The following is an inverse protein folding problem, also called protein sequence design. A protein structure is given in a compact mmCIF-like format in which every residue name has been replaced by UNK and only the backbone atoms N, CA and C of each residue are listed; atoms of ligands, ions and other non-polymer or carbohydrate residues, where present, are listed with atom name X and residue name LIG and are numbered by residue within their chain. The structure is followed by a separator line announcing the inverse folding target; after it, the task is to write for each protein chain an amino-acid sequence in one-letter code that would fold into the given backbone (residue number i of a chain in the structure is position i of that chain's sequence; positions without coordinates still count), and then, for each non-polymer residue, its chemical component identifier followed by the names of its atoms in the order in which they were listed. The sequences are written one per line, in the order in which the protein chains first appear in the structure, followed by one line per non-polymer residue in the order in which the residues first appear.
data_IF_891255438496
#
_entry.id   IF_891255438496
#
_cell.length_a   1.000
_cell.length_b   1.000
_cell.length_c   1.000
_cell.angle_alpha   90.00
_cell.angle_beta   90.00
_cell.angle_gamma   90.00
#
_symmetry.space_group_name_H-M   'P 1'
#
loop_
_entity.id
_entity.type
_entity.pdbx_description
1 polymer ?
#
# COMPACT_ATOMS: atom_id res chain seq x y z
N UNK A 1 -2.60 64.11 21.20
CA UNK A 1 -1.61 63.67 20.48
C UNK A 1 -1.28 62.17 20.95
N UNK A 2 -1.80 61.31 19.80
CA UNK A 2 -1.42 59.84 20.16
C UNK A 2 0.55 59.34 19.30
N UNK A 3 0.95 59.12 20.09
CA UNK A 3 2.69 58.71 19.93
C UNK A 3 2.66 57.42 18.52
N UNK A 4 3.00 57.48 17.74
CA UNK A 4 3.09 56.62 16.93
C UNK A 4 4.20 55.83 17.38
N UNK A 5 4.54 54.84 18.25
CA UNK A 5 5.92 54.33 18.04
C UNK A 5 6.28 53.81 17.22
N UNK A 6 7.59 54.15 16.20
CA UNK A 6 7.66 53.71 15.16
C UNK A 6 8.58 52.00 15.32
N UNK A 7 8.56 51.69 14.77
CA UNK A 7 9.39 49.89 14.91
C UNK A 7 10.81 50.32 14.94
N UNK A 8 11.82 50.10 15.79
CA UNK A 8 13.12 50.64 15.64
C UNK A 8 13.53 49.09 15.03
N UNK A 9 14.62 49.34 13.96
CA UNK A 9 15.26 48.92 12.87
C UNK A 9 16.10 47.76 13.81
N UNK A 10 16.82 48.25 14.67
CA UNK A 10 17.31 46.83 15.75
C UNK A 10 16.35 45.60 16.17
N UNK A 11 14.51 46.14 16.39
CA UNK A 11 13.63 45.02 16.90
C UNK A 11 13.37 44.27 15.59
N UNK A 12 13.88 44.70 14.29
CA UNK A 12 13.70 44.09 13.03
C UNK A 12 14.43 42.75 12.95
N UNK A 13 15.56 42.98 13.71
CA UNK A 13 17.24 42.78 13.23
C UNK A 13 17.09 41.07 14.33
N UNK A 14 16.58 41.51 15.46
CA UNK A 14 16.89 40.33 16.74
C UNK A 14 15.85 39.51 15.95
N UNK A 15 14.36 40.07 15.40
CA UNK A 15 13.74 38.99 14.99
C UNK A 15 13.82 38.02 14.11
N UNK A 16 14.92 38.52 13.20
CA UNK A 16 15.76 37.73 11.96
C UNK A 16 16.36 37.07 12.55
N UNK A 17 17.27 37.04 13.96
CA UNK A 17 18.66 36.65 14.04
C UNK A 17 18.22 35.33 15.05
N UNK A 18 16.39 35.46 15.21
CA UNK A 18 16.10 34.31 16.64
C UNK A 18 15.26 33.42 14.88
N UNK A 19 14.76 34.06 14.10
CA UNK A 19 14.26 33.11 13.18
C UNK A 19 15.13 32.24 12.78
N UNK A 20 16.17 32.73 12.54
CA UNK A 20 17.68 31.42 11.65
C UNK A 20 17.82 30.70 12.79
N UNK A 21 18.13 30.66 14.07
CA UNK A 21 18.02 30.01 15.16
C UNK A 21 17.48 29.32 14.94
N UNK A 22 16.09 29.11 15.05
CA UNK A 22 14.73 28.39 15.07
C UNK A 22 14.62 27.90 13.83
N UNK A 23 15.40 28.21 12.63
CA UNK A 23 15.50 27.42 11.21
C UNK A 23 16.55 26.30 10.82
N UNK A 24 17.70 26.33 11.77
CA UNK A 24 18.60 25.47 11.83
C UNK A 24 18.50 24.60 12.77
N UNK A 25 17.81 24.93 13.95
CA UNK A 25 17.48 23.85 14.85
C UNK A 25 16.28 22.93 14.12
N UNK A 26 15.44 23.65 14.09
CA UNK A 26 14.41 22.57 13.55
C UNK A 26 14.12 21.59 11.91
N UNK A 27 15.09 22.49 11.03
CA UNK A 27 15.35 21.61 9.68
C UNK A 27 15.97 20.06 9.88
N UNK A 28 16.56 19.87 10.10
CA UNK A 28 17.09 18.13 10.56
C UNK A 28 16.35 17.59 11.16
N UNK A 29 15.67 17.70 12.23
CA UNK A 29 14.48 17.18 13.13
C UNK A 29 13.38 16.69 12.16
N UNK A 30 12.65 18.18 11.40
CA UNK A 30 11.72 18.31 10.44
C UNK A 30 12.13 17.13 9.01
N UNK A 31 13.40 16.54 8.49
CA UNK A 31 13.55 16.04 7.53
C UNK A 31 13.19 14.63 8.42
N UNK A 32 14.06 14.19 9.46
CA UNK A 32 13.74 13.25 9.87
C UNK A 32 12.12 12.50 10.30
N UNK A 33 11.82 13.38 10.82
CA UNK A 33 9.91 12.81 10.84
C UNK A 33 9.19 12.89 9.55
N UNK A 34 9.16 13.09 8.48
CA UNK A 34 9.19 13.00 7.11
C UNK A 34 9.65 11.62 6.60
N UNK A 35 10.43 10.96 6.93
CA UNK A 35 11.09 9.99 6.24
C UNK A 35 10.17 9.06 7.35
N UNK A 36 10.66 9.15 8.47
CA UNK A 36 9.55 7.97 9.38
C UNK A 36 7.94 7.98 8.87
N UNK A 37 7.81 9.14 8.89
CA UNK A 37 5.83 8.98 8.43
C UNK A 37 5.67 8.64 6.97
N UNK A 38 6.91 8.36 6.23
CA UNK A 38 6.52 7.75 4.97
C UNK A 38 7.02 6.53 5.07
N UNK A 39 7.43 5.94 5.69
CA UNK A 39 8.05 4.45 6.00
C UNK A 39 6.98 4.03 6.97
N UNK A 40 6.08 5.04 7.53
CA UNK A 40 4.80 4.28 8.16
C UNK A 40 3.44 4.32 7.29
N UNK A 41 3.53 4.90 6.73
CA UNK A 41 2.58 5.01 5.97
C UNK A 41 2.29 3.72 4.97
N UNK A 42 3.62 3.44 4.31
CA UNK A 42 3.79 2.15 3.73
C UNK A 42 3.65 0.81 4.71
N UNK A 43 4.04 0.96 5.62
CA UNK A 43 4.21 -0.07 6.82
C UNK A 43 3.03 -0.40 6.81
N UNK A 44 1.47 0.71 7.01
CA UNK A 44 -0.05 0.65 7.41
C UNK A 44 -0.57 0.05 6.54
N UNK A 45 0.15 0.41 5.15
CA UNK A 45 -0.75 0.07 4.01
C UNK A 45 -0.12 -1.72 3.39
N UNK A 46 0.79 -1.97 3.84
CA UNK A 46 1.32 -3.40 4.16
C UNK A 46 0.14 -4.13 5.29
N UNK A 47 0.01 -3.49 6.47
CA UNK A 47 -0.69 -3.81 7.19
C UNK A 47 -2.19 -4.04 6.80
N UNK A 48 -2.85 -2.78 6.31
CA UNK A 48 -4.42 -3.14 5.75
C UNK A 48 -4.40 -4.29 4.61
N UNK A 49 -3.78 -4.65 3.96
CA UNK A 49 -3.86 -5.50 3.05
C UNK A 49 -3.59 -7.08 3.40
N UNK A 50 -2.59 -7.07 4.53
CA UNK A 50 -3.09 -8.60 5.20
C UNK A 50 -4.46 -8.58 6.23
N UNK A 51 -5.02 -7.37 6.59
CA UNK A 51 -6.09 -7.55 7.06
C UNK A 51 -7.16 -8.15 6.23
N UNK A 52 -7.24 -7.23 4.72
CA UNK A 52 -8.25 -7.13 4.00
C UNK A 52 -8.05 -8.51 3.07
N UNK A 53 -6.60 -9.36 3.36
CA UNK A 53 -6.41 -10.60 2.30
C UNK A 53 -7.21 -11.74 3.39
N UNK A 54 -6.77 -11.58 5.06
CA UNK A 54 -7.68 -12.17 5.73
C UNK A 54 -9.13 -12.30 5.81
N UNK A 55 -9.58 -11.09 5.98
CA UNK A 55 -11.30 -11.00 5.46
C UNK A 55 -12.05 -11.73 4.09
N UNK A 56 -11.19 -11.58 3.37
CA UNK A 56 -11.14 -12.15 2.30
C UNK A 56 -10.92 -14.04 1.98
N UNK A 57 -9.99 -14.51 3.01
CA UNK A 57 -10.02 -15.92 3.66
C UNK A 57 -11.27 -16.15 3.97
N UNK A 58 -11.34 -15.25 5.31
CA UNK A 58 -12.65 -15.46 6.19
C UNK A 58 -14.18 -15.71 5.38
N UNK A 59 -14.09 -14.84 4.11
CA UNK A 59 -15.58 -15.11 3.39
C UNK A 59 -15.44 -16.52 2.35
N UNK A 60 -14.42 -16.70 2.21
CA UNK A 60 -14.36 -18.04 1.42
C UNK A 60 -14.44 -19.57 2.71
N UNK A 61 -14.03 -18.89 3.27
CA UNK A 61 -14.18 -20.37 4.41
C UNK A 61 -15.42 -20.28 5.23
N UNK A 62 -16.41 -18.72 4.93
CA UNK A 62 -18.01 -19.15 5.78
C UNK A 62 -18.63 -19.44 4.43
N UNK A 63 -18.41 -19.34 3.05
CA UNK A 63 -18.90 -19.71 2.02
C UNK A 63 -18.55 -21.37 1.90
N UNK A 64 -18.30 -22.10 2.99
CA UNK A 64 -17.95 -23.44 2.81
C UNK A 64 -16.79 -24.29 2.08
N UNK A 65 -15.45 -23.20 1.75
CA UNK A 65 -14.69 -23.30 0.78
C UNK A 65 -14.70 -23.82 -0.99
N UNK A 66 -15.77 -23.02 -1.50
CA UNK A 66 -15.95 -23.51 -2.65
C UNK A 66 -14.64 -23.35 -3.16
N UNK A 67 -14.60 -24.74 -4.69
CA UNK A 67 -13.81 -24.83 -5.57
C UNK A 67 -13.80 -23.91 -6.28
N UNK A 68 -13.07 -23.34 -6.70
CA UNK A 68 -12.29 -22.17 -7.92
C UNK A 68 -12.93 -22.33 -9.28
N UNK A 69 -13.01 -23.75 -9.72
CA UNK A 69 -13.29 -24.09 -11.02
C UNK A 69 -15.01 -24.90 -10.59
N UNK A 70 -15.76 -24.25 -9.92
CA UNK A 70 -17.09 -25.22 -10.24
C UNK A 70 -17.80 -23.65 -9.99
N UNK A 71 -18.75 -23.84 -10.97
CA UNK A 71 -19.25 -22.48 -11.01
C UNK A 71 -20.79 -22.96 -10.09
N UNK A 72 -20.91 -22.27 -9.79
CA UNK A 72 -22.75 -22.54 -9.16
C UNK A 72 -23.95 -22.36 -10.37
N UNK A 73 -23.58 -23.20 -10.87
CA UNK A 73 -24.76 -23.97 -12.27
C UNK A 73 -24.65 -23.56 -13.28
N UNK A 74 -23.63 -22.81 -13.35
CA UNK A 74 -23.20 -22.12 -15.02
C UNK A 74 -21.87 -22.71 -15.74
N UNK A 75 -21.78 -23.01 -16.50
CA UNK A 75 -20.60 -23.45 -17.33
C UNK A 75 -20.10 -22.32 -17.97
N UNK A 76 -18.75 -21.85 -17.79
CA UNK A 76 -18.01 -20.77 -17.73
C UNK A 76 -16.72 -20.50 -17.45
N UNK A 77 -15.53 -20.44 -18.24
CA UNK A 77 -13.98 -20.27 -17.19
C UNK A 77 -14.10 -19.41 -16.14
N UNK A 78 -13.93 -19.66 -15.32
CA UNK A 78 -13.41 -18.98 -13.59
C UNK A 78 -14.82 -18.90 -12.64
N UNK A 79 -15.50 -19.44 -12.34
CA UNK A 79 -16.40 -19.48 -11.64
C UNK A 79 -16.19 -18.59 -9.71
N UNK A 80 -17.09 -18.60 -9.37
CA UNK A 80 -17.17 -17.85 -8.10
C UNK A 80 -16.24 -16.89 -7.75
N UNK A 81 -16.87 -15.77 -7.55
CA UNK A 81 -16.25 -14.54 -6.89
C UNK A 81 -16.13 -14.21 -5.61
N UNK A 82 -15.00 -13.80 -4.96
CA UNK A 82 -15.68 -12.82 -3.67
C UNK A 82 -14.81 -11.44 -3.99
N UNK A 83 -15.65 -10.74 -3.43
CA UNK A 83 -15.44 -9.07 -3.46
C UNK A 83 -14.80 -9.09 -4.96
N UNK A 84 -15.40 -9.29 -6.15
CA UNK A 84 -14.97 -9.30 -7.45
C UNK A 84 -13.78 -10.32 -7.97
N UNK A 85 -13.41 -10.64 -6.91
CA UNK A 85 -11.94 -11.17 -7.30
C UNK A 85 -12.04 -12.96 -7.08
N UNK A 86 -11.00 -13.15 -8.15
CA UNK A 86 -11.49 -15.04 -8.19
C UNK A 86 -10.35 -15.47 -7.38
N UNK A 87 -10.37 -16.80 -6.84
CA UNK A 87 -9.58 -17.02 -5.75
C UNK A 87 -8.89 -18.21 -5.84
N UNK A 88 -8.32 -18.93 -5.59
CA UNK A 88 -7.39 -20.33 -5.89
C UNK A 88 -7.75 -21.37 -4.91
N UNK A 89 -7.42 -22.71 -4.99
CA UNK A 89 -8.06 -23.45 -4.11
C UNK A 89 -7.83 -22.99 -2.39
N UNK A 90 -6.79 -22.47 -2.43
CA UNK A 90 -5.90 -22.11 -0.95
C UNK A 90 -7.34 -20.93 -0.56
N UNK A 91 -8.12 -20.57 -1.19
CA UNK A 91 -9.04 -19.64 -0.73
C UNK A 91 -8.56 -17.96 -0.70
N UNK A 92 -7.58 -17.59 -1.53
CA UNK A 92 -7.02 -16.38 -1.20
C UNK A 92 -7.04 -15.96 -2.71
N UNK A 93 -6.97 -14.66 -3.33
CA UNK A 93 -6.72 -14.01 -4.58
C UNK A 93 -5.85 -14.30 -5.26
N UNK A 94 -6.24 -15.34 -6.50
CA UNK A 94 -5.22 -15.34 -7.53
C UNK A 94 -5.01 -14.79 -8.85
N UNK A 95 -3.82 -15.15 -9.22
CA UNK A 95 -3.56 -13.80 -10.60
C UNK A 95 -3.99 -14.74 -11.50
N UNK A 96 -4.35 -14.22 -12.46
CA UNK A 96 -4.89 -14.90 -13.96
C UNK A 96 -4.67 -14.09 -15.19
N UNK A 97 -3.26 -14.00 -15.68
CA UNK A 97 -2.57 -13.29 -16.80
C UNK A 97 -3.80 -11.94 -16.91
N UNK A 98 -4.04 -11.59 -18.16
CA UNK A 98 -5.30 -10.32 -18.63
C UNK A 98 -6.44 -10.39 -17.52
N UNK A 99 -7.06 -11.41 -17.20
CA UNK A 99 -8.18 -11.70 -16.40
C UNK A 99 -8.53 -10.84 -14.82
N UNK A 100 -7.25 -11.33 -13.74
CA UNK A 100 -7.21 -10.66 -12.89
C UNK A 100 -5.73 -10.63 -12.45
N UNK A 101 -5.34 -9.27 -12.39
CA UNK A 101 -3.45 -8.79 -12.39
C UNK A 101 -3.47 -8.62 -11.11
N UNK A 102 -2.21 -8.00 -10.28
CA UNK A 102 -1.67 -7.97 -9.44
C UNK A 102 -2.31 -6.36 -8.89
N UNK A 103 -2.58 -5.45 -9.34
CA UNK A 103 -3.13 -4.22 -9.54
C UNK A 103 -4.89 -4.37 -9.08
N UNK A 104 -5.44 -5.20 -10.26
CA UNK A 104 -7.17 -5.39 -9.84
C UNK A 104 -7.23 -6.28 -8.97
N UNK A 105 -6.55 -7.27 -8.04
CA UNK A 105 -5.85 -7.60 -6.80
C UNK A 105 -5.97 -6.63 -5.47
N UNK A 106 -4.62 -5.59 -5.41
CA UNK A 106 -4.89 -4.50 -4.47
C UNK A 106 -6.27 -3.73 -4.69
N UNK A 107 -6.55 -3.27 -5.72
CA UNK A 107 -7.73 -2.16 -6.01
C UNK A 107 -8.63 -3.13 -5.44
N UNK A 108 -8.87 -3.97 -5.38
CA UNK A 108 -10.75 -4.74 -4.83
C UNK A 108 -10.39 -4.88 -3.56
N UNK A 109 -8.98 -4.97 -3.26
CA UNK A 109 -8.78 -5.29 -1.24
C UNK A 109 -9.02 -3.93 -0.97
N UNK A 110 -8.26 -2.78 -1.66
CA UNK A 110 -7.98 -1.69 -0.95
C UNK A 110 -8.12 -0.31 -1.61
N UNK A 111 -9.48 -0.24 -1.89
CA UNK A 111 -10.10 0.53 -3.04
C UNK A 111 -9.76 2.34 -2.33
N UNK A 112 -9.20 2.41 -1.49
CA UNK A 112 -9.54 3.96 -0.59
C UNK A 112 -7.90 3.85 -0.28
N UNK A 113 -6.41 3.04 -0.75
CA UNK A 113 -5.56 2.94 0.07
C UNK A 113 -4.41 4.08 -0.49
N UNK A 114 -5.11 4.63 -1.59
CA UNK A 114 -4.36 6.51 -2.16
C UNK A 114 -3.04 5.47 -2.58
N UNK A 115 -3.09 4.26 -2.97
CA UNK A 115 -2.03 3.92 -4.04
C UNK A 115 -2.49 3.79 -5.51
N UNK A 116 -1.44 4.43 -6.53
CA UNK A 116 -1.90 4.61 -7.50
C UNK A 116 -0.82 3.99 -8.48
N UNK A 117 -1.27 3.66 -9.55
CA UNK A 117 0.11 3.05 -10.62
C UNK A 117 1.64 3.63 -10.57
N UNK A 118 2.09 5.01 -10.19
CA UNK A 118 3.05 5.74 -10.28
C UNK A 118 3.77 5.44 -8.94
N UNK A 119 3.37 4.80 -7.92
CA UNK A 119 3.63 4.65 -6.72
C UNK A 119 4.77 3.52 -6.43
N UNK A 120 4.24 2.67 -7.68
CA UNK A 120 5.43 1.55 -7.75
C UNK A 120 5.61 1.12 -8.80
N UNK A 121 6.99 0.35 -9.72
CA UNK A 121 7.32 0.16 -10.99
C UNK A 121 6.65 -1.29 -11.18
N UNK A 122 6.00 -1.77 -12.12
CA UNK A 122 5.56 -3.05 -12.85
C UNK A 122 5.50 -4.14 -12.28
N UNK A 123 4.51 -4.31 -11.47
CA UNK A 123 4.56 -5.70 -10.41
C UNK A 123 5.31 -6.70 -11.16
N UNK A 124 6.26 -6.97 -10.52
CA UNK A 124 6.82 -8.55 -11.48
C UNK A 124 6.35 -9.74 -10.81
N UNK A 125 6.11 -10.14 -11.48
CA UNK A 125 5.67 -12.01 -11.25
C UNK A 125 6.67 -13.10 -11.61
N UNK A 126 6.20 -13.59 -9.87
CA UNK A 126 6.86 -14.74 -10.15
C UNK A 126 6.32 -15.58 -9.76
N UNK A 127 6.27 -16.81 -11.60
CA UNK A 127 5.67 -18.26 -11.45
C UNK A 127 5.06 -18.03 -12.97
N UNK A 128 4.38 -19.53 -12.94
CA UNK A 128 3.93 -19.84 -14.40
C UNK A 128 2.34 -19.53 -14.48
N UNK A 129 1.84 -18.91 -13.68
CA UNK A 129 0.58 -18.70 -13.97
C UNK A 129 -0.74 -19.68 -13.90
N UNK A 130 -0.05 -20.71 -12.97
CA UNK A 130 -1.11 -22.04 -12.71
C UNK A 130 -0.88 -22.26 -10.82
N UNK A 131 0.12 -22.12 -10.32
CA UNK A 131 -0.13 -22.11 -9.07
C UNK A 131 1.16 -21.53 -8.58
N UNK A 132 1.12 -20.47 -6.91
CA UNK A 132 2.88 -20.13 -6.42
C UNK A 132 2.93 -18.65 -7.10
N UNK A 133 2.22 -18.52 -7.86
CA UNK A 133 2.57 -16.68 -8.01
C UNK A 133 2.40 -15.79 -6.99
N UNK A 134 3.23 -15.13 -7.44
CA UNK A 134 3.70 -13.56 -6.17
C UNK A 134 3.25 -11.99 -6.88
N UNK A 135 2.31 -11.36 -6.28
CA UNK A 135 2.75 -9.86 -6.79
C UNK A 135 3.78 -9.42 -6.10
N UNK A 136 5.07 -8.89 -6.53
CA UNK A 136 5.55 -8.29 -5.90
C UNK A 136 5.84 -6.47 -6.73
N UNK A 137 5.65 -5.45 -5.63
CA UNK A 137 5.88 -4.18 -5.98
C UNK A 137 6.66 -3.57 -5.33
N UNK A 138 7.49 -2.83 -5.88
CA UNK A 138 8.25 -2.15 -5.85
C UNK A 138 8.37 -0.97 -5.88
N UNK A 139 7.97 -0.04 -4.55
CA UNK A 139 7.85 1.62 -4.62
C UNK A 139 9.17 2.18 -5.09
N UNK A 140 8.47 3.38 -5.59
CA UNK A 140 9.32 4.75 -6.05
C UNK A 140 10.05 5.18 -5.37
N UNK A 141 9.26 5.64 -4.13
CA UNK A 141 9.24 6.94 -3.81
C UNK A 141 9.66 6.02 -2.32
N UNK A 142 9.94 4.64 -2.26
CA UNK A 142 10.84 4.61 -0.84
C UNK A 142 11.32 3.25 -1.12
N UNK A 143 12.51 3.07 -0.63
CA UNK A 143 13.62 1.73 -0.62
C UNK A 143 12.51 0.05 0.12
N UNK A 144 11.17 0.18 -0.05
CA UNK A 144 10.57 -0.93 0.19
C UNK A 144 10.23 -1.80 -0.99
N UNK A 145 9.56 -3.14 -0.73
CA UNK A 145 9.00 -4.50 -1.68
C UNK A 145 8.07 -4.56 -1.51
N UNK A 146 6.93 -4.29 -1.67
CA UNK A 146 5.92 -5.01 -1.17
C UNK A 146 5.71 -6.64 -1.77
N UNK A 147 5.39 -7.46 -0.94
CA UNK A 147 5.01 -8.84 -1.51
C UNK A 147 3.86 -9.79 -1.37
N UNK A 148 3.36 -10.14 -2.12
CA UNK A 148 1.97 -10.58 -1.62
C UNK A 148 1.93 -12.44 -2.30
N UNK A 149 1.87 -13.30 -1.66
CA UNK A 149 1.78 -14.77 -2.24
C UNK A 149 0.44 -15.48 -2.19
N UNK A 150 -0.12 -15.77 -3.69
CA UNK A 150 -1.31 -16.26 -3.81
C UNK A 150 -1.82 -17.53 -3.23
N UNK A 151 -0.70 -18.88 -2.82
CA UNK A 151 -0.43 -19.73 -2.30
C UNK A 151 -0.81 -19.77 -0.54
N UNK A 152 -0.12 -18.70 -0.12
CA UNK A 152 -0.26 -18.48 1.28
C UNK A 152 -1.05 -17.47 1.91
N UNK A 153 -1.56 -16.40 0.84
CA UNK A 153 -2.12 -15.05 1.32
C UNK A 153 -1.22 -14.04 2.02
N UNK A 154 0.12 -14.80 2.37
CA UNK A 154 1.10 -14.04 2.96
C UNK A 154 0.80 -12.61 2.50
N UNK A 155 1.34 -11.67 2.74
CA UNK A 155 1.84 -10.08 2.36
C UNK A 155 3.44 -9.79 3.16
N UNK A 156 3.94 -9.57 2.61
CA UNK A 156 5.56 -8.85 3.48
C UNK A 156 5.90 -7.65 2.68
N UNK A 157 6.50 -6.88 3.76
CA UNK A 157 7.10 -5.23 3.21
C UNK A 157 8.52 -5.66 4.01
N UNK A 158 9.54 -5.70 3.02
CA UNK A 158 10.46 -5.87 2.39
C UNK A 158 11.72 -4.67 2.30
N UNK A 159 12.69 -3.84 3.26
CA UNK A 159 13.57 -2.72 2.67
C UNK A 159 14.26 -3.65 1.98
N UNK A 160 14.93 -2.55 0.69
CA UNK A 160 15.42 -3.02 -0.36
C UNK A 160 17.10 -2.16 0.08
N UNK A 161 17.99 -2.70 0.16
CA UNK A 161 19.33 -2.93 0.75
C UNK A 161 20.13 -1.87 -0.25
#
# INVERSE_FOLDING_TARGET
MKFRKGFTLLEFVIVLIVLGIIAVTAAPRFLRVKDDSISSAYTSIAGSLRSAVSLFHGKWLVDGGPDPNVAEGRSGDWGYKIYNLHFNKHGYPRLIGDVQTCENIIENLLPNSGLTRDDYEEPILTGDGLDGNKCIFEFTLVPYTLTYSETTGKVTLDKRS
#
